data_IF_271328860156
#
_entry.id   IF_271328860156
#
_cell.length_a   1.000
_cell.length_b   1.000
_cell.length_c   1.000
_cell.angle_alpha   90.00
_cell.angle_beta   90.00
_cell.angle_gamma   90.00
#
_symmetry.space_group_name_H-M   'P 1'
#
loop_
_entity.id
_entity.type
_entity.pdbx_description
1 polymer ?
#
# COMPACT_ATOMS: atom_id res chain seq x y z
N UNK A 1 16.26 0.81 -5.12
CA UNK A 1 15.23 0.35 -3.62
C UNK A 1 14.88 1.78 -3.22
N UNK A 2 15.07 3.16 -3.31
CA UNK A 2 14.20 3.72 -2.84
C UNK A 2 12.72 4.08 -3.29
N UNK A 3 12.49 3.60 -4.52
CA UNK A 3 11.08 3.29 -4.65
C UNK A 3 10.44 2.54 -4.24
N UNK A 4 10.94 1.21 -3.72
CA UNK A 4 10.13 -0.21 -2.83
C UNK A 4 9.64 0.62 -1.41
N UNK A 5 10.37 0.93 -1.09
CA UNK A 5 10.27 1.11 0.76
C UNK A 5 9.13 2.97 0.68
N UNK A 6 9.34 3.27 -0.27
CA UNK A 6 8.45 4.80 -0.47
C UNK A 6 7.07 3.51 -1.09
N UNK A 7 6.86 2.89 -1.55
CA UNK A 7 5.71 2.33 -1.99
C UNK A 7 4.98 1.33 -0.76
N UNK A 8 6.01 0.62 0.00
CA UNK A 8 5.64 0.24 1.22
C UNK A 8 4.60 0.99 2.19
N UNK A 9 5.47 1.89 2.61
CA UNK A 9 4.96 3.13 3.08
C UNK A 9 3.93 4.01 2.80
N UNK A 10 3.92 4.14 1.64
CA UNK A 10 2.69 4.83 0.96
C UNK A 10 1.45 3.95 0.96
N UNK A 11 1.55 2.85 0.57
CA UNK A 11 0.58 1.86 0.67
C UNK A 11 -0.09 1.86 1.29
N UNK A 12 0.31 2.19 3.17
CA UNK A 12 -0.17 2.23 4.18
C UNK A 12 -0.69 3.75 4.56
N UNK A 13 -0.23 4.55 4.20
CA UNK A 13 -0.90 5.87 4.83
C UNK A 13 -1.13 7.01 3.37
N UNK A 14 -0.96 6.57 2.40
CA UNK A 14 -0.83 7.54 0.97
C UNK A 14 -1.96 6.80 -0.26
N UNK A 15 -2.26 5.37 -0.30
CA UNK A 15 -2.70 4.90 -1.14
C UNK A 15 -4.03 4.29 -1.04
N UNK A 16 -5.34 5.21 -0.26
CA UNK A 16 -6.31 4.99 -0.13
C UNK A 16 -6.97 6.09 -1.75
N UNK A 17 -6.04 7.09 -2.37
CA UNK A 17 -6.07 7.44 -3.03
C UNK A 17 -5.56 7.57 -4.35
N UNK A 18 -4.30 6.55 -4.57
CA UNK A 18 -3.35 5.86 -5.63
C UNK A 18 -3.91 4.84 -6.64
N UNK A 19 -5.58 4.30 -5.80
CA UNK A 19 -5.95 3.29 -6.86
C UNK A 19 -6.17 4.10 -8.19
N UNK A 20 -6.32 5.74 -8.41
CA UNK A 20 -5.83 5.97 -9.67
C UNK A 20 -5.44 5.35 -10.58
N UNK A 21 -3.77 5.18 -9.91
CA UNK A 21 -2.91 5.06 -11.75
C UNK A 21 -3.17 3.87 -11.96
N UNK A 22 -4.05 2.70 -11.75
CA UNK A 22 -4.28 1.28 -12.54
C UNK A 22 -5.53 1.54 -12.70
N UNK A 23 -6.31 2.14 -13.20
CA UNK A 23 -7.88 2.45 -13.69
C UNK A 23 -7.15 3.30 -14.74
N UNK A 24 -5.65 3.05 -15.62
CA UNK A 24 -5.62 3.56 -16.99
C UNK A 24 -6.96 2.92 -17.89
N UNK A 25 -7.02 3.12 -18.27
CA UNK A 25 -8.06 2.68 -19.58
C UNK A 25 -7.87 1.27 -20.36
N UNK A 26 -8.26 0.63 -20.56
CA UNK A 26 -8.59 -0.46 -21.18
C UNK A 26 -10.37 -0.36 -21.51
N UNK A 27 -10.63 0.35 -22.42
CA UNK A 27 -11.74 0.45 -23.15
C UNK A 27 -12.37 -1.53 -23.42
N UNK A 28 -12.98 -2.21 -22.37
CA UNK A 28 -13.49 -3.27 -23.37
C UNK A 28 -14.48 -3.21 -22.66
N UNK A 29 -15.40 -3.18 -23.28
CA UNK A 29 -17.08 -3.31 -23.22
C UNK A 29 -17.39 -5.14 -23.11
N UNK A 30 -17.80 -5.73 -22.80
CA UNK A 30 -18.41 -6.51 -22.33
C UNK A 30 -18.89 -7.34 -20.82
N UNK A 31 -20.30 -7.34 -21.15
CA UNK A 31 -21.26 -8.11 -20.21
C UNK A 31 -20.39 -9.47 -19.79
N UNK A 32 -21.48 -10.16 -18.75
CA UNK A 32 -21.56 -11.58 -18.04
C UNK A 32 -20.59 -12.59 -17.32
N UNK A 33 -21.57 -12.57 -16.38
CA UNK A 33 -21.84 -13.79 -15.56
C UNK A 33 -20.27 -14.49 -14.64
N UNK A 34 -21.08 -14.79 -13.61
CA UNK A 34 -20.02 -15.09 -12.40
C UNK A 34 -19.97 -16.66 -11.96
N UNK A 35 -18.79 -16.98 -11.91
CA UNK A 35 -18.83 -18.23 -11.13
C UNK A 35 -17.58 -18.46 -10.33
N UNK A 36 -18.06 -18.86 -8.91
CA UNK A 36 -17.34 -19.92 -8.61
C UNK A 36 -16.33 -19.86 -7.28
N UNK A 37 -15.98 -18.45 -6.67
CA UNK A 37 -15.28 -18.15 -5.28
C UNK A 37 -16.19 -16.51 -5.08
N UNK A 38 -16.50 -16.41 -4.00
CA UNK A 38 -16.78 -15.63 -3.26
C UNK A 38 -16.00 -13.98 -2.86
N UNK A 39 -15.47 -13.98 -3.97
CA UNK A 39 -14.62 -12.55 -4.46
C UNK A 39 -15.41 -11.06 -5.17
N UNK A 40 -16.47 -10.74 -4.25
CA UNK A 40 -17.62 -9.79 -4.41
C UNK A 40 -16.66 -8.92 -6.04
N UNK A 41 -17.26 -9.02 -6.98
CA UNK A 41 -16.88 -8.16 -8.37
C UNK A 41 -17.23 -6.56 -7.47
N UNK A 42 -16.31 -5.58 -8.44
CA UNK A 42 -16.59 -4.02 -8.04
C UNK A 42 -16.82 -3.48 -9.56
N UNK A 43 -17.08 -2.68 -9.97
CA UNK A 43 -17.55 -1.97 -11.09
C UNK A 43 -16.68 -0.48 -10.77
N UNK A 44 -15.76 0.26 -11.71
CA UNK A 44 -15.22 1.18 -11.91
C UNK A 44 -16.06 1.68 -13.12
N UNK A 45 -16.55 2.95 -12.69
CA UNK A 45 -16.93 3.95 -14.32
C UNK A 45 -16.40 5.23 -13.59
N UNK A 46 -16.69 6.10 -14.91
CA UNK A 46 -16.69 8.04 -14.53
C UNK A 46 -18.39 8.56 -14.64
N UNK A 47 -18.50 9.13 -13.79
CA UNK A 47 -19.59 10.04 -14.33
C UNK A 47 -19.47 10.64 -15.47
N UNK A 48 -21.05 11.85 -15.51
CA UNK A 48 -21.39 13.03 -16.75
C UNK A 48 -20.34 14.11 -16.19
N UNK A 49 -19.48 14.23 -15.16
CA UNK A 49 -18.82 15.50 -14.31
C UNK A 49 -17.35 14.47 -14.14
N UNK A 50 -16.91 13.44 -14.59
CA UNK A 50 -16.01 12.90 -15.03
C UNK A 50 -15.72 11.97 -13.40
N UNK A 51 -16.65 12.19 -12.75
CA UNK A 51 -16.26 11.47 -10.92
C UNK A 51 -16.10 9.73 -10.97
N UNK A 52 -15.14 9.47 -10.53
CA UNK A 52 -14.72 7.90 -10.39
C UNK A 52 -16.11 7.70 -9.43
N UNK A 53 -16.37 6.44 -9.76
CA UNK A 53 -17.92 5.51 -8.97
C UNK A 53 -17.16 4.39 -9.24
N UNK A 54 -17.39 3.85 -7.63
CA UNK A 54 -17.32 2.43 -7.47
C UNK A 54 -18.10 1.79 -6.87
N UNK A 55 -18.73 0.21 -7.55
CA UNK A 55 -20.09 -0.55 -6.89
C UNK A 55 -19.12 -1.46 -6.27
N UNK A 56 -19.96 -1.87 -5.39
CA UNK A 56 -19.40 -3.46 -5.60
C UNK A 56 -20.73 -4.22 -5.46
N UNK A 57 -20.62 -5.50 -5.84
CA UNK A 57 -21.99 -6.65 -5.63
C UNK A 57 -23.02 -6.19 -5.01
N UNK A 58 -23.19 -6.05 -3.53
CA UNK A 58 -23.96 -5.86 -2.81
C UNK A 58 -25.10 -4.44 -2.78
N UNK A 59 -24.26 -3.65 -3.96
CA UNK A 59 -25.09 -2.54 -4.32
C UNK A 59 -24.87 -1.59 -3.72
N UNK A 60 -23.07 -1.79 -2.80
CA UNK A 60 -22.82 -0.03 -2.27
C UNK A 60 -21.91 0.40 -3.19
N UNK A 61 -21.83 2.12 -3.11
CA UNK A 61 -21.17 2.96 -3.82
C UNK A 61 -20.41 3.95 -3.38
N UNK A 62 -19.17 3.71 -3.96
CA UNK A 62 -18.36 5.03 -3.74
C UNK A 62 -17.93 6.04 -4.82
N UNK A 63 -17.96 7.50 -4.55
CA UNK A 63 -17.81 8.12 -5.59
C UNK A 63 -16.38 8.78 -4.53
N UNK A 64 -15.60 9.07 -5.83
CA UNK A 64 -14.75 10.13 -5.66
C UNK A 64 -14.62 10.92 -6.82
N UNK A 65 -14.36 12.41 -5.98
CA UNK A 65 -14.88 13.64 -6.55
C UNK A 65 -13.61 14.18 -6.61
N UNK A 66 -12.73 15.35 -7.23
CA UNK A 66 -11.83 15.95 -7.52
C UNK A 66 -12.43 17.78 -7.65
N UNK A 67 -12.28 18.28 -6.58
CA UNK A 67 -12.61 19.33 -7.12
C UNK A 67 -11.58 20.85 -7.63
N UNK A 68 -11.81 21.62 -7.95
CA UNK A 68 -11.31 23.03 -9.01
C UNK A 68 -9.86 23.30 -8.61
N UNK A 69 -9.69 23.17 -6.69
CA UNK A 69 -8.83 23.40 -6.56
C UNK A 69 -7.65 21.81 -6.00
N UNK A 70 -8.39 21.14 -6.74
CA UNK A 70 -7.23 19.90 -6.96
C UNK A 70 -7.77 18.80 -5.73
N UNK A 71 -8.34 19.35 -4.31
CA UNK A 71 -8.70 18.00 -3.33
C UNK A 71 -10.04 17.23 -3.80
N UNK A 72 -9.61 16.17 -3.04
CA UNK A 72 -10.46 14.79 -3.28
C UNK A 72 -11.32 14.59 -2.16
N UNK A 73 -12.63 14.37 -2.50
CA UNK A 73 -13.36 13.81 -1.80
C UNK A 73 -14.14 12.34 -2.11
N UNK A 74 -13.93 11.56 -0.97
CA UNK A 74 -14.69 10.12 -1.30
C UNK A 74 -15.88 10.26 -0.19
N UNK A 75 -17.03 9.73 -0.98
CA UNK A 75 -18.07 9.28 0.02
C UNK A 75 -18.61 7.87 -0.55
N UNK A 76 -18.75 7.22 0.67
CA UNK A 76 -20.20 6.28 0.53
C UNK A 76 -21.32 6.14 0.38
N UNK A 77 -22.69 5.25 0.24
CA UNK A 77 -23.52 5.75 0.38
C UNK A 77 -24.49 5.74 1.72
N UNK A 78 -23.50 5.12 2.88
CA UNK A 78 -24.04 5.79 3.79
C UNK A 78 -23.85 7.14 4.41
N UNK A 79 -23.04 8.19 3.63
CA UNK A 79 -22.69 9.39 3.93
C UNK A 79 -21.73 9.76 4.45
N UNK A 80 -20.69 8.20 4.62
CA UNK A 80 -19.11 8.72 5.10
C UNK A 80 -18.56 9.42 4.32
N UNK A 81 -17.81 10.49 5.06
CA UNK A 81 -16.90 11.14 3.80
C UNK A 81 -15.28 11.41 3.89
N UNK A 82 -14.56 11.24 3.37
CA UNK A 82 -13.16 11.53 3.32
C UNK A 82 -12.31 12.45 2.18
N UNK A 83 -11.90 13.41 2.98
CA UNK A 83 -11.45 14.35 2.34
C UNK A 83 -9.86 14.53 2.23
N UNK A 84 -8.95 14.95 0.94
CA UNK A 84 -7.67 14.66 0.90
C UNK A 84 -7.64 16.02 0.37
N UNK A 85 -6.57 16.93 0.77
CA UNK A 85 -6.27 18.20 0.20
C UNK A 85 -4.77 18.49 0.38
N UNK A 86 -4.57 19.24 -0.25
CA UNK A 86 -2.68 19.92 -0.52
C UNK A 86 -2.66 21.33 0.16
N UNK A 87 -2.02 21.25 0.94
CA UNK A 87 -1.74 23.15 0.71
C UNK A 87 -0.75 23.55 0.05
N UNK A 88 -0.76 24.74 0.32
CA UNK A 88 0.58 25.25 -0.77
C UNK A 88 2.08 25.08 -0.30
N UNK A 89 2.06 24.46 0.80
CA UNK A 89 4.05 23.72 0.75
C UNK A 89 3.54 22.36 1.03
N UNK A 90 2.47 21.94 0.19
CA UNK A 90 2.72 20.17 -0.50
C UNK A 90 2.28 19.64 0.90
N UNK A 91 1.89 20.19 1.71
CA UNK A 91 1.36 19.27 3.22
C UNK A 91 0.23 18.37 2.78
N UNK A 92 -0.27 17.24 2.73
CA UNK A 92 -1.43 16.56 2.52
C UNK A 92 -1.96 16.40 3.92
N UNK A 93 -3.49 17.09 3.79
CA UNK A 93 -4.32 16.71 4.96
C UNK A 93 -5.51 15.80 4.68
N UNK A 94 -5.69 14.78 5.27
CA UNK A 94 -6.97 13.85 5.06
C UNK A 94 -7.56 13.91 6.56
N UNK A 95 -8.69 14.50 5.89
CA UNK A 95 -10.04 14.24 7.16
C UNK A 95 -11.26 13.43 6.91
N UNK A 96 -11.80 12.98 7.99
CA UNK A 96 -13.21 12.34 7.79
C UNK A 96 -14.26 13.41 8.76
N UNK A 97 -15.37 12.87 8.05
CA UNK A 97 -17.24 13.53 8.56
C UNK A 97 -17.12 13.79 9.72
N UNK A 98 -16.22 12.95 10.41
CA UNK A 98 -16.11 13.01 12.17
C UNK A 98 -15.20 13.54 13.13
N UNK A 99 -14.39 14.52 12.37
CA UNK A 99 -13.54 15.73 12.53
C UNK A 99 -12.09 14.69 12.85
N UNK A 100 -11.77 13.61 13.05
CA UNK A 100 -10.93 13.00 12.55
C UNK A 100 -9.73 13.64 11.74
N UNK A 101 -8.07 13.99 11.89
CA UNK A 101 -7.29 14.62 10.53
C UNK A 101 -6.34 13.40 10.96
N UNK A 102 -5.47 13.66 9.88
CA UNK A 102 -4.11 13.17 9.55
C UNK A 102 -3.78 14.04 8.28
N UNK A 103 -2.36 14.49 8.93
CA UNK A 103 -1.81 15.50 8.40
C UNK A 103 -0.05 14.22 8.07
N UNK A 104 -0.06 15.02 6.82
CA UNK A 104 1.24 14.11 5.95
C UNK A 104 2.53 15.45 6.01
N UNK A 105 3.63 15.92 6.33
CA UNK A 105 4.12 16.90 6.04
C UNK A 105 5.21 16.66 6.10
N UNK A 106 6.22 17.23 4.44
CA UNK A 106 7.98 17.04 3.86
C UNK A 106 8.52 18.11 4.40
N UNK A 107 9.46 18.35 5.50
CA UNK A 107 10.31 19.00 5.74
C UNK A 107 11.43 19.49 4.54
N UNK A 108 12.08 20.16 4.49
CA UNK A 108 13.24 20.91 3.39
C UNK A 108 14.56 19.64 3.42
N UNK A 109 14.49 18.90 4.11
CA UNK A 109 15.25 17.84 4.14
C UNK A 109 14.39 16.70 3.32
N UNK A 110 13.76 17.00 3.28
CA UNK A 110 12.84 15.54 2.67
C UNK A 110 12.51 14.71 3.52
N UNK A 111 12.30 14.93 4.86
CA UNK A 111 12.01 14.38 5.95
C UNK A 111 10.54 14.11 6.34
N UNK A 112 9.71 12.73 6.75
CA UNK A 112 8.30 12.98 6.56
C UNK A 112 7.89 13.17 7.83
N UNK A 113 7.06 13.55 8.40
CA UNK A 113 6.18 13.53 9.66
C UNK A 113 4.94 13.50 9.32
N UNK A 114 4.73 12.27 9.67
CA UNK A 114 2.99 11.92 10.08
C UNK A 114 2.17 12.40 11.14
N UNK A 115 1.08 13.02 11.22
CA UNK A 115 0.19 12.78 12.66
C UNK A 115 -1.47 13.32 12.47
N UNK A 116 -1.44 12.77 13.80
CA UNK A 116 -3.00 13.17 13.96
C UNK A 116 -3.53 14.20 15.34
N UNK A 117 -4.67 14.30 15.26
CA UNK A 117 -4.87 15.36 15.65
C UNK A 117 -5.34 15.01 17.70
N UNK A 118 -5.00 13.54 17.88
CA UNK A 118 -4.96 12.55 19.16
C UNK A 118 -3.58 13.17 19.22
N UNK A 119 -2.33 13.94 19.15
CA UNK A 119 -1.09 13.44 19.22
C UNK A 119 -0.25 12.40 18.67
N UNK A 120 -0.70 11.33 18.32
CA UNK A 120 -0.10 10.74 17.43
C UNK A 120 0.86 10.63 16.54
N UNK A 121 2.26 10.68 16.21
CA UNK A 121 3.34 11.25 15.78
C UNK A 121 3.84 10.48 14.87
N UNK A 122 4.45 10.13 13.85
CA UNK A 122 5.72 9.12 13.25
C UNK A 122 6.28 9.59 12.12
N UNK A 123 7.43 9.61 12.34
CA UNK A 123 8.96 10.42 11.64
C UNK A 123 9.13 9.63 10.46
N UNK A 124 9.66 10.01 9.22
CA UNK A 124 10.72 9.05 8.56
C UNK A 124 11.39 10.11 8.40
N UNK A 125 12.90 9.58 8.43
CA UNK A 125 14.15 10.68 8.05
C UNK A 125 15.14 9.64 7.14
N UNK A 126 16.19 10.03 6.52
CA UNK A 126 17.59 9.58 6.15
C UNK A 126 18.56 9.89 6.84
N UNK A 127 19.43 9.43 7.88
CA UNK A 127 20.81 9.20 8.11
C UNK A 127 21.53 9.57 7.54
N UNK A 128 23.03 9.78 7.86
CA UNK A 128 24.22 10.22 7.55
C UNK A 128 24.57 9.38 6.52
N UNK A 129 24.06 7.76 6.80
CA UNK A 129 24.74 6.81 6.13
C UNK A 129 23.43 6.62 5.17
N UNK A 130 22.96 6.86 4.76
CA UNK A 130 21.65 6.73 3.44
C UNK A 130 20.70 5.94 4.39
N UNK A 131 20.69 5.39 5.54
CA UNK A 131 19.74 4.55 5.92
C UNK A 131 18.03 5.34 6.12
N UNK A 132 17.48 4.37 5.81
CA UNK A 132 15.90 5.12 6.66
C UNK A 132 15.54 4.73 8.19
N UNK A 133 15.16 5.71 8.65
CA UNK A 133 14.68 5.40 10.35
C UNK A 133 13.41 6.11 10.28
N UNK A 134 12.65 5.20 11.06
CA UNK A 134 10.95 5.27 11.05
C UNK A 134 11.31 5.35 12.88
N UNK A 135 10.43 6.59 13.10
CA UNK A 135 10.04 6.51 14.43
C UNK A 135 8.42 7.58 14.83
N UNK A 136 8.38 6.68 16.28
CA UNK A 136 7.00 6.59 16.45
C UNK A 136 7.17 7.75 18.02
N UNK A 137 6.12 8.11 18.18
CA UNK A 137 5.90 9.17 19.60
C UNK A 137 6.12 8.62 20.89
N UNK A 138 6.09 7.00 21.15
CA UNK A 138 6.23 5.84 21.74
C UNK A 138 7.26 5.36 22.00
N UNK A 139 8.22 5.78 21.28
CA UNK A 139 9.84 5.52 21.26
C UNK A 139 10.08 4.45 20.81
N UNK A 140 9.34 3.77 19.50
CA UNK A 140 9.62 2.79 18.91
C UNK A 140 10.74 3.31 17.64
N UNK A 141 11.24 2.61 17.47
CA UNK A 141 12.60 2.67 15.97
C UNK A 141 12.38 1.71 15.46
N UNK A 142 12.62 2.46 14.09
CA UNK A 142 12.97 1.07 13.16
C UNK A 142 13.56 1.92 12.32
N UNK A 143 15.21 1.06 11.71
CA UNK A 143 16.03 0.83 10.99
C UNK A 143 16.41 -0.03 9.19
N UNK A 144 15.98 0.52 8.44
CA UNK A 144 16.04 -0.07 7.18
C UNK A 144 17.59 0.51 7.00
N UNK A 145 18.17 -0.43 6.43
CA UNK A 145 19.30 -0.15 6.08
C UNK A 145 19.99 -1.20 4.59
N UNK A 146 20.72 -1.39 4.07
CA UNK A 146 21.54 -2.26 3.10
C UNK A 146 22.96 -2.33 3.60
N UNK A 147 23.13 -3.85 3.91
CA UNK A 147 24.03 -4.52 4.37
C UNK A 147 25.24 -4.60 3.06
N UNK A 148 26.60 -4.90 3.26
CA UNK A 148 27.93 -4.57 2.45
C UNK A 148 27.64 -6.07 1.58
N UNK A 149 26.70 -6.91 1.09
CA UNK A 149 26.18 -7.55 0.56
C UNK A 149 24.80 -7.47 -0.56
N UNK A 150 24.19 -6.17 -0.09
CA UNK A 150 23.18 -5.55 -0.85
C UNK A 150 21.74 -6.04 -0.13
N UNK A 151 22.05 -6.89 0.82
CA UNK A 151 20.16 -7.18 1.34
C UNK A 151 20.15 -5.93 2.31
N UNK A 152 18.81 -6.19 2.27
CA UNK A 152 17.87 -5.16 2.93
C UNK A 152 17.65 -5.70 4.39
N UNK A 153 18.64 -4.87 5.22
CA UNK A 153 18.16 -4.75 6.58
C UNK A 153 16.87 -4.35 7.51
N UNK A 154 16.46 -5.07 8.53
CA UNK A 154 15.36 -4.31 8.68
C UNK A 154 15.13 -4.58 10.56
N UNK A 155 16.10 -3.67 11.32
CA UNK A 155 16.15 -3.48 12.70
C UNK A 155 15.02 -3.11 13.36
N UNK A 156 14.36 -3.00 14.68
CA UNK A 156 13.83 -2.18 15.62
C UNK A 156 14.82 -1.99 17.00
N UNK A 157 14.12 -0.83 17.73
CA UNK A 157 14.97 -0.68 18.60
C UNK A 157 14.89 -1.61 19.92
N UNK A 158 14.23 -2.58 19.68
CA UNK A 158 13.62 -4.02 20.67
C UNK A 158 14.65 -5.34 20.17
N UNK A 159 15.34 -4.80 19.85
CA UNK A 159 16.49 -6.04 19.06
C UNK A 159 15.83 -7.30 18.00
N UNK A 160 14.80 -7.00 17.27
CA UNK A 160 13.81 -7.68 16.08
C UNK A 160 14.51 -7.51 14.54
N UNK A 161 14.98 -8.51 14.50
CA UNK A 161 15.57 -8.14 12.69
C UNK A 161 14.90 -8.99 11.27
N UNK A 162 14.92 -8.46 10.83
CA UNK A 162 14.27 -9.09 9.18
C UNK A 162 15.66 -8.39 8.33
N UNK A 163 15.62 -9.58 7.40
CA UNK A 163 16.79 -9.91 6.49
C UNK A 163 15.95 -10.09 5.45
N UNK A 164 16.22 -9.22 4.10
CA UNK A 164 15.43 -9.43 3.04
C UNK A 164 16.26 -9.61 1.54
N UNK A 165 17.11 -10.77 1.27
CA UNK A 165 17.78 -10.98 0.33
C UNK A 165 17.54 -11.73 -1.09
N UNK A 166 18.15 -11.61 -2.20
CA UNK A 166 17.70 -12.50 -3.11
C UNK A 166 18.92 -13.90 -3.02
N UNK A 167 18.11 -15.18 -3.08
CA UNK A 167 19.32 -16.59 -3.60
C UNK A 167 19.64 -16.56 -4.82
N UNK A 168 20.60 -17.59 -5.11
CA UNK A 168 21.41 -17.56 -6.24
C UNK A 168 20.16 -17.62 -7.83
N UNK A 169 19.06 -18.25 -7.49
CA UNK A 169 17.92 -18.29 -8.17
C UNK A 169 17.15 -17.10 -8.38
N UNK A 170 17.40 -16.05 -7.77
CA UNK A 170 16.70 -14.86 -8.05
C UNK A 170 14.97 -14.88 -7.23
N UNK A 171 14.91 -15.58 -6.13
CA UNK A 171 13.72 -15.34 -5.80
C UNK A 171 14.13 -14.56 -4.18
N UNK A 172 12.68 -13.87 -3.93
CA UNK A 172 13.21 -13.19 -2.68
C UNK A 172 12.91 -14.15 -1.10
N UNK A 173 14.14 -13.77 -0.67
CA UNK A 173 13.87 -14.47 0.75
C UNK A 173 13.83 -13.71 2.23
N UNK A 174 13.12 -13.95 2.66
CA UNK A 174 12.48 -12.65 3.81
C UNK A 174 12.37 -13.46 5.09
N UNK A 175 13.73 -13.52 6.20
CA UNK A 175 14.05 -13.98 7.50
C UNK A 175 14.36 -13.42 8.18
N UNK A 176 13.53 -13.70 9.71
CA UNK A 176 13.81 -13.10 10.90
C UNK A 176 14.88 -13.49 11.65
N UNK A 177 15.05 -12.89 12.41
CA UNK A 177 16.35 -13.05 13.62
C UNK A 177 15.65 -14.61 14.25
N UNK A 178 14.92 -14.95 14.54
CA UNK A 178 14.73 -16.44 15.13
C UNK A 178 14.34 -17.83 13.83
N UNK A 179 14.95 -17.51 12.63
CA UNK A 179 15.68 -18.42 11.55
C UNK A 179 13.36 -18.57 10.82
N UNK A 180 12.35 -18.08 11.20
CA UNK A 180 11.31 -18.13 10.30
C UNK A 180 11.88 -17.21 9.02
N UNK A 181 11.33 -18.22 7.83
CA UNK A 181 11.64 -17.88 6.79
C UNK A 181 10.27 -17.83 5.93
N UNK A 182 10.52 -16.61 4.76
CA UNK A 182 9.54 -16.60 3.86
C UNK A 182 9.96 -16.13 2.24
N UNK A 183 9.68 -17.46 1.62
CA UNK A 183 10.76 -17.29 0.15
C UNK A 183 9.51 -17.22 -0.87
N UNK A 184 9.61 -16.19 -1.87
CA UNK A 184 8.78 -15.90 -2.62
C UNK A 184 9.55 -15.76 -4.11
N UNK A 185 8.81 -16.62 -5.26
CA UNK A 185 9.46 -16.98 -6.47
C UNK A 185 8.66 -16.93 -7.79
N UNK A 186 8.47 -17.71 -8.29
CA UNK A 186 7.73 -17.50 -9.69
C UNK A 186 8.10 -18.98 -9.97
N UNK A 187 7.04 -19.57 -10.61
CA UNK A 187 6.78 -21.08 -10.85
C UNK A 187 6.91 -20.75 -12.49
N UNK A 188 6.98 -22.10 -12.91
CA UNK A 188 7.68 -21.81 -14.79
C UNK A 188 6.24 -21.20 -15.48
N UNK A 189 4.83 -20.96 -15.06
CA UNK A 189 3.69 -20.43 -15.75
C UNK A 189 3.75 -18.76 -15.56
N UNK A 190 5.17 -18.17 -14.76
CA UNK A 190 5.06 -16.58 -14.20
C UNK A 190 3.91 -16.47 -12.95
N UNK A 191 3.25 -17.72 -12.53
CA UNK A 191 2.68 -17.10 -10.87
C UNK A 191 3.48 -16.73 -10.02
N UNK A 192 3.17 -16.31 -8.66
CA UNK A 192 3.78 -15.96 -7.69
C UNK A 192 3.83 -16.69 -6.49
N UNK A 193 4.74 -17.64 -6.27
CA UNK A 193 4.47 -18.22 -5.05
C UNK A 193 5.40 -17.78 -3.81
N UNK A 194 4.58 -18.04 -2.69
CA UNK A 194 4.50 -17.22 -1.52
C UNK A 194 4.77 -18.47 -0.54
N UNK A 195 5.94 -19.17 0.14
CA UNK A 195 6.61 -20.31 0.87
C UNK A 195 7.15 -19.81 1.89
N UNK A 196 6.08 -20.53 3.17
CA UNK A 196 7.02 -20.04 4.73
C UNK A 196 7.51 -21.28 4.77
N UNK A 197 8.47 -21.23 6.22
CA UNK A 197 9.23 -22.52 6.61
C UNK A 197 8.42 -23.08 7.50
N UNK A 198 7.32 -22.88 7.94
CA UNK A 198 5.98 -23.37 8.63
C UNK A 198 5.33 -24.04 7.44
N UNK A 199 5.45 -24.53 6.39
CA UNK A 199 4.90 -25.14 5.57
C UNK A 199 3.80 -24.38 5.03
N UNK A 200 3.11 -23.06 5.15
CA UNK A 200 2.46 -22.55 4.51
C UNK A 200 2.20 -21.85 2.97
N UNK A 201 1.97 -22.09 1.98
CA UNK A 201 1.88 -21.53 0.93
C UNK A 201 0.73 -20.98 -0.19
N UNK A 202 1.12 -19.54 -0.15
CA UNK A 202 -0.18 -18.46 -1.51
C UNK A 202 0.43 -19.15 -2.23
N UNK A 203 -0.15 -18.96 -3.38
CA UNK A 203 -0.20 -18.70 -5.25
C UNK A 203 -1.06 -17.61 -5.79
N UNK A 204 -0.21 -16.91 -6.15
CA UNK A 204 -0.90 -15.87 -6.99
C UNK A 204 -0.88 -16.10 -8.56
N UNK A 205 -1.85 -16.19 -9.47
CA UNK A 205 -1.56 -16.35 -10.64
C UNK A 205 -2.83 -15.24 -11.34
N UNK A 206 -2.73 -15.52 -12.50
CA UNK A 206 -3.94 -14.74 -13.41
C UNK A 206 -4.89 -16.02 -14.10
N UNK A 207 -6.15 -15.81 -13.51
CA UNK A 207 -7.18 -17.11 -14.71
C UNK A 207 -6.75 -16.80 -16.37
N UNK A 208 -8.13 -17.35 -16.87
CA UNK A 208 -7.67 -17.61 -18.17
C UNK A 208 -8.73 -16.33 -18.75
N UNK A 209 -9.43 -14.63 -17.46
CA UNK A 209 -9.75 -14.25 -18.38
C UNK A 209 -9.01 -12.73 -17.55
N UNK A 210 -7.94 -13.05 -17.31
CA UNK A 210 -6.56 -12.09 -16.52
C UNK A 210 -6.86 -11.72 -15.54
N UNK A 211 -8.17 -12.24 -14.44
CA UNK A 211 -8.34 -12.00 -12.94
C UNK A 211 -6.81 -12.36 -12.38
N UNK A 212 -7.33 -11.69 -10.93
CA UNK A 212 -5.86 -12.47 -10.22
C UNK A 212 -6.29 -12.87 -9.29
N UNK A 213 -5.86 -14.79 -9.13
CA UNK A 213 -6.56 -15.72 -8.56
C UNK A 213 -5.84 -15.65 -7.38
N UNK A 214 -6.06 -15.84 -6.33
CA UNK A 214 -4.94 -16.45 -4.78
C UNK A 214 -5.75 -17.50 -4.17
N UNK A 215 -4.79 -18.48 -4.22
CA UNK A 215 -4.65 -19.87 -3.78
C UNK A 215 -4.10 -19.97 -2.48
N UNK A 216 -5.02 -20.68 -1.44
CA UNK A 216 -3.93 -21.06 0.33
C UNK A 216 -3.98 -22.01 0.33
N UNK A 217 -2.93 -22.46 0.54
CA UNK A 217 -2.59 -24.12 0.95
C UNK A 217 -1.69 -24.08 2.49
#
# INVERSE_FOLDING_TARGET
MKKILFILFATQFILAPYIIKSYGANLIEDNYEYSGVNQGRKTVEKDIFGNIIIRDDKGNRKTIEKDIFGNITIRDDKGNRKTIEEDIFGNITIRDDKGNRKTIEKDIFGNITIHDDKGNRKTIEEDIFGNTIIRDDKGNRKTIEEDIFGNTIIRDNKGNRKTIKKDIFGNTIIEDGKGNRTTIKKDIFGNEIIESSDGHRKIIKKDIFGNTVIEDY
#
